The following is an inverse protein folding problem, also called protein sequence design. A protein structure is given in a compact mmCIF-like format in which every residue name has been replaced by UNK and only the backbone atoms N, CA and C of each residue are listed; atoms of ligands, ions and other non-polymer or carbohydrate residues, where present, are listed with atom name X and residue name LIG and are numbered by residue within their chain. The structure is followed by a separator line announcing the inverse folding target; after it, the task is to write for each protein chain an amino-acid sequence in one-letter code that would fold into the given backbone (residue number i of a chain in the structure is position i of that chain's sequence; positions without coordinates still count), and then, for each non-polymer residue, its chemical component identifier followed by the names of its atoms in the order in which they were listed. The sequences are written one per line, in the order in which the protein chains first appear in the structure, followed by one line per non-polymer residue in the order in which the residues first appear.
data_IF_082429874208
#
_entry.id   IF_082429874208
#
_cell.length_a   1.000
_cell.length_b   1.000
_cell.length_c   1.000
_cell.angle_alpha   90.00
_cell.angle_beta   90.00
_cell.angle_gamma   90.00
#
_symmetry.space_group_name_H-M   'P 1'
#
loop_
_entity.id
_entity.type
_entity.pdbx_description
1 polymer ?
#
# COMPACT_ATOMS: atom_id res chain seq x y z
N UNK A 1 6.47 -15.16 -19.95
CA UNK A 1 5.54 -14.82 -18.64
C UNK A 1 4.34 -15.44 -18.42
N UNK A 2 3.33 -15.53 -19.55
CA UNK A 2 2.02 -16.35 -19.15
C UNK A 2 2.38 -17.89 -18.31
N UNK A 3 2.85 -18.77 -19.45
CA UNK A 3 3.19 -19.97 -19.07
C UNK A 3 4.14 -20.08 -17.37
N UNK A 4 4.96 -19.81 -17.40
CA UNK A 4 5.62 -19.19 -16.24
C UNK A 4 4.66 -19.07 -14.69
N UNK A 5 3.73 -17.80 -15.22
CA UNK A 5 2.48 -17.66 -14.33
C UNK A 5 1.72 -19.15 -13.72
N UNK A 6 1.04 -19.89 -15.11
CA UNK A 6 0.44 -20.83 -15.26
C UNK A 6 0.92 -21.88 -14.19
N UNK A 7 2.15 -22.53 -14.23
CA UNK A 7 2.87 -23.30 -14.23
C UNK A 7 3.36 -23.07 -12.27
N UNK A 8 3.33 -21.64 -11.75
CA UNK A 8 3.56 -21.51 -10.55
C UNK A 8 2.11 -22.03 -9.80
N UNK A 9 0.98 -21.18 -10.33
CA UNK A 9 -0.57 -21.64 -9.86
C UNK A 9 -0.96 -22.99 -9.79
N UNK A 10 -0.58 -23.66 -10.93
CA UNK A 10 -0.68 -25.13 -10.46
C UNK A 10 -0.08 -25.59 -9.59
N UNK A 11 1.73 -25.01 -9.62
CA UNK A 11 2.32 -25.96 -8.68
C UNK A 11 1.71 -25.14 -7.10
N UNK A 12 1.17 -24.04 -6.59
CA UNK A 12 0.69 -23.71 -5.72
C UNK A 12 -0.65 -24.52 -5.47
N UNK A 13 -1.83 -24.74 -6.33
CA UNK A 13 -2.84 -25.84 -6.10
C UNK A 13 -2.37 -27.39 -5.70
N UNK A 14 -1.08 -27.72 -6.52
CA UNK A 14 -0.86 -29.16 -5.77
C UNK A 14 -0.14 -29.19 -4.30
N UNK A 15 0.18 -28.07 -4.21
CA UNK A 15 1.22 -27.90 -2.91
C UNK A 15 0.21 -27.76 -1.81
N UNK A 16 -0.80 -26.72 -1.67
CA UNK A 16 -1.85 -26.11 -0.88
C UNK A 16 -2.32 -27.56 0.46
N UNK A 17 -2.46 -26.88 1.05
CA UNK A 17 -3.13 -27.41 2.91
C UNK A 17 -4.44 -27.24 2.78
N UNK A 18 -4.53 -25.75 2.77
CA UNK A 18 -5.27 -24.92 3.11
C UNK A 18 -5.86 -23.86 2.18
N UNK A 19 -7.09 -23.72 1.39
CA UNK A 19 -7.10 -22.67 0.56
C UNK A 19 -8.17 -21.80 1.47
N UNK A 20 -7.85 -20.71 1.64
CA UNK A 20 -9.05 -19.29 1.68
C UNK A 20 -9.12 -18.97 0.24
N UNK A 21 -11.20 -18.79 0.03
CA UNK A 21 -11.20 -18.77 -1.01
C UNK A 21 -12.38 -17.13 -0.60
N UNK A 22 -12.14 -16.23 -1.12
CA UNK A 22 -13.20 -15.06 -0.65
C UNK A 22 -14.12 -14.86 -2.44
N UNK A 23 -15.50 -15.30 -2.04
CA UNK A 23 -16.41 -15.11 -2.96
C UNK A 23 -16.50 -13.50 -3.05
N UNK A 24 -16.32 -13.08 -4.08
CA UNK A 24 -16.22 -11.43 -4.74
C UNK A 24 -17.58 -10.83 -5.15
N UNK A 25 -18.16 -11.02 -6.39
CA UNK A 25 -19.87 -10.60 -7.17
C UNK A 25 -20.17 -11.69 -7.60
N UNK A 26 -21.33 -11.32 -8.02
CA UNK A 26 -21.83 -12.42 -8.52
C UNK A 26 -22.26 -11.90 -10.34
N UNK A 27 -21.97 -10.87 -10.51
CA UNK A 27 -22.02 -9.93 -11.97
C UNK A 27 -20.34 -10.14 -12.64
N UNK A 28 -20.52 -10.95 -13.71
CA UNK A 28 -19.81 -11.34 -14.75
C UNK A 28 -19.86 -11.19 -16.25
N UNK A 29 -19.01 -11.52 -16.96
CA UNK A 29 -19.16 -10.96 -18.82
C UNK A 29 -18.44 -12.56 -18.98
N UNK A 30 -19.41 -12.77 -20.02
CA UNK A 30 -19.14 -14.19 -20.79
C UNK A 30 -18.88 -14.38 -22.13
N UNK A 31 -17.46 -14.38 -22.95
CA UNK A 31 -16.81 -14.64 -23.77
C UNK A 31 -17.39 -15.68 -24.43
N UNK A 32 -18.54 -15.31 -25.18
CA UNK A 32 -19.57 -16.46 -26.23
C UNK A 32 -18.31 -17.67 -26.79
N UNK A 33 -17.45 -17.17 -27.82
CA UNK A 33 -16.08 -18.21 -28.46
C UNK A 33 -15.45 -19.15 -27.68
N UNK A 34 -15.52 -18.56 -26.20
CA UNK A 34 -14.94 -19.75 -25.38
C UNK A 34 -15.56 -19.78 -24.00
N UNK A 35 -16.26 -19.38 -23.51
CA UNK A 35 -16.97 -19.88 -22.23
C UNK A 35 -16.37 -18.95 -21.16
N UNK A 36 -14.96 -18.33 -21.47
CA UNK A 36 -14.88 -17.59 -20.41
C UNK A 36 -15.39 -16.80 -19.47
N UNK A 37 -15.52 -16.63 -18.08
CA UNK A 37 -15.95 -15.53 -17.64
C UNK A 37 -14.95 -14.81 -17.14
N UNK A 38 -15.26 -13.30 -17.37
CA UNK A 38 -14.46 -12.29 -17.29
C UNK A 38 -15.61 -11.19 -15.99
N UNK A 39 -14.22 -10.80 -14.63
CA UNK A 39 -14.87 -10.23 -13.93
C UNK A 39 -15.08 -8.80 -14.33
N UNK A 40 -14.79 -8.41 -15.15
CA UNK A 40 -15.48 -6.94 -15.33
C UNK A 40 -16.03 -6.43 -16.52
N UNK A 41 -16.15 -5.80 -17.16
CA UNK A 41 -17.38 -5.65 -18.17
C UNK A 41 -15.90 -4.92 -19.63
N UNK A 42 -15.86 -5.66 -20.70
CA UNK A 42 -15.17 -5.12 -21.32
C UNK A 42 -14.84 -3.66 -21.52
N UNK A 43 -13.68 -3.22 -22.10
CA UNK A 43 -13.66 -1.24 -21.90
C UNK A 43 -13.58 -0.68 -20.86
N UNK A 44 -14.05 -1.28 -19.49
CA UNK A 44 -13.41 -0.67 -18.11
C UNK A 44 -11.60 -0.65 -18.04
N UNK A 45 -11.11 -2.10 -17.95
CA UNK A 45 -10.10 -2.17 -17.66
C UNK A 45 -9.15 -2.17 -19.06
N UNK A 46 -9.31 -3.40 -20.41
CA UNK A 46 -8.70 -3.32 -21.25
C UNK A 46 -9.89 -3.53 -22.18
N UNK A 47 -9.12 -3.71 -23.76
CA UNK A 47 -10.33 -4.23 -24.53
C UNK A 47 -11.60 -3.33 -25.10
N UNK A 48 -12.21 -3.97 -25.84
CA UNK A 48 -13.53 -2.84 -26.40
C UNK A 48 -14.60 -3.87 -26.43
N UNK A 49 -15.51 -3.14 -26.05
CA UNK A 49 -17.25 -4.43 -25.70
C UNK A 49 -17.59 -4.46 -27.22
N UNK A 50 -17.67 -6.11 -27.35
CA UNK A 50 -18.54 -6.24 -28.27
C UNK A 50 -19.89 -7.36 -28.07
N UNK A 51 -20.80 -7.08 -28.82
CA UNK A 51 -22.14 -7.61 -28.13
C UNK A 51 -22.55 -8.54 -28.35
N UNK A 52 -22.00 -9.20 -29.18
CA UNK A 52 -21.79 -10.20 -30.41
C UNK A 52 -21.51 -11.60 -29.80
N UNK A 53 -19.58 -10.82 -28.44
CA UNK A 53 -18.97 -11.68 -28.10
C UNK A 53 -19.08 -11.51 -27.05
N UNK A 54 -19.52 -10.60 -25.72
CA UNK A 54 -19.53 -10.60 -24.55
C UNK A 54 -20.94 -10.40 -24.27
N UNK A 55 -21.23 -11.33 -23.44
CA UNK A 55 -22.80 -11.18 -22.70
C UNK A 55 -22.54 -11.19 -21.16
N UNK A 56 -23.31 -10.35 -20.40
CA UNK A 56 -23.70 -9.67 -19.25
C UNK A 56 -24.12 -11.18 -18.76
N UNK A 57 -23.60 -11.62 -17.45
CA UNK A 57 -24.40 -12.96 -16.52
C UNK A 57 -24.40 -12.27 -15.10
N UNK A 58 -25.33 -12.98 -14.53
CA UNK A 58 -25.42 -12.83 -13.21
C UNK A 58 -25.97 -14.07 -12.12
N UNK A 59 -24.87 -14.21 -11.82
CA UNK A 59 -24.45 -15.75 -11.80
C UNK A 59 -25.61 -16.17 -10.29
N UNK A 60 -26.65 -17.13 -10.58
CA UNK A 60 -27.42 -17.69 -9.45
C UNK A 60 -26.67 -18.05 -8.39
N UNK A 61 -27.70 -18.59 -7.33
CA UNK A 61 -26.79 -19.53 -6.08
C UNK A 61 -26.63 -20.82 -6.92
N UNK A 62 -27.52 -21.62 -7.45
CA UNK A 62 -27.27 -22.77 -8.10
C UNK A 62 -26.05 -22.99 -8.94
N UNK A 63 -25.81 -22.17 -9.53
CA UNK A 63 -24.34 -21.83 -10.33
C UNK A 63 -23.53 -21.86 -10.00
N UNK A 64 -23.40 -20.94 -8.96
CA UNK A 64 -22.52 -20.53 -7.77
C UNK A 64 -22.04 -22.20 -6.81
N UNK A 65 -23.34 -22.05 -6.35
CA UNK A 65 -22.78 -24.04 -5.74
C UNK A 65 -22.24 -24.77 -6.31
N UNK A 66 -22.43 -25.39 -7.44
CA UNK A 66 -21.93 -25.99 -8.81
C UNK A 66 -20.29 -25.95 -8.97
N UNK A 67 -20.40 -24.50 -9.21
CA UNK A 67 -18.88 -23.93 -9.56
C UNK A 67 -17.72 -24.31 -8.35
N UNK A 68 -18.39 -23.76 -6.95
CA UNK A 68 -17.61 -24.39 -5.93
C UNK A 68 -17.55 -25.96 -5.07
N UNK A 69 -18.74 -26.76 -5.81
CA UNK A 69 -18.58 -28.15 -6.16
C UNK A 69 -17.19 -28.70 -7.32
N UNK A 70 -17.73 -27.88 -7.98
CA UNK A 70 -16.69 -28.55 -9.44
C UNK A 70 -14.88 -27.73 -9.25
N UNK A 71 -14.94 -26.63 -8.56
CA UNK A 71 -13.59 -26.19 -7.75
C UNK A 71 -13.03 -27.16 -7.08
N UNK A 72 -13.49 -27.86 -6.35
CA UNK A 72 -13.11 -28.68 -5.43
C UNK A 72 -12.39 -29.92 -5.97
N UNK A 73 -13.49 -30.17 -6.58
CA UNK A 73 -13.58 -31.67 -7.72
C UNK A 73 -11.89 -31.54 -8.37
N UNK A 74 -12.10 -29.96 -8.99
CA UNK A 74 -10.91 -30.67 -9.89
C UNK A 74 -9.68 -30.10 -9.34
N UNK A 75 -9.64 -29.48 -8.23
CA UNK A 75 -8.41 -29.13 -7.22
C UNK A 75 -7.89 -30.41 -6.37
N UNK A 76 -8.81 -31.69 -6.08
CA UNK A 76 -8.94 -32.67 -5.86
C UNK A 76 -7.87 -33.50 -6.75
N UNK A 77 -8.89 -33.51 -7.76
CA UNK A 77 -8.12 -34.40 -8.96
C UNK A 77 -6.75 -34.17 -9.27
N UNK A 78 -6.11 -32.98 -9.71
CA UNK A 78 -4.86 -31.73 -9.66
C UNK A 78 -3.90 -32.93 -8.82
N UNK A 79 -4.69 -32.92 -7.26
CA UNK A 79 -3.31 -33.51 -6.46
C UNK A 79 -3.80 -34.97 -6.19
N UNK A 80 -3.68 -35.52 -6.66
CA UNK A 80 -3.67 -37.04 -6.86
C UNK A 80 -5.42 -37.49 -5.69
N UNK A 81 -6.34 -36.87 -5.85
CA UNK A 81 -6.80 -37.09 -4.73
C UNK A 81 -6.61 -36.67 -3.28
N UNK A 82 -6.03 -36.35 -2.90
CA UNK A 82 -4.81 -35.81 -1.56
C UNK A 82 -6.83 -34.49 -1.23
N UNK A 83 -6.86 -34.81 -0.11
CA UNK A 83 -7.51 -33.69 0.58
C UNK A 83 -6.88 -32.68 0.76
N UNK A 84 -7.82 -31.41 1.18
CA UNK A 84 -7.38 -29.93 1.75
C UNK A 84 -8.69 -29.17 2.58
N UNK A 85 -7.94 -28.19 3.11
CA UNK A 85 -9.26 -27.38 4.27
C UNK A 85 -9.80 -26.36 3.24
N UNK A 86 -10.60 -25.78 3.52
CA UNK A 86 -11.33 -25.23 2.65
C UNK A 86 -12.05 -23.32 3.96
N UNK A 87 -11.27 -22.23 3.68
CA UNK A 87 -11.69 -21.25 4.34
C UNK A 87 -12.54 -20.44 3.63
N UNK A 88 -14.19 -20.19 3.65
CA UNK A 88 -15.33 -19.50 2.18
C UNK A 88 -15.11 -18.05 3.26
N UNK A 89 -15.46 -17.00 3.06
CA UNK A 89 -15.29 -15.77 3.14
C UNK A 89 -16.05 -14.96 1.91
N UNK A 90 -17.20 -14.03 2.19
CA UNK A 90 -17.44 -13.33 1.44
C UNK A 90 -16.65 -11.99 1.46
N UNK A 91 -16.33 -11.32 0.56
CA UNK A 91 -16.15 -9.96 0.47
C UNK A 91 -16.80 -9.01 1.24
N UNK A 92 -16.67 -7.77 1.67
CA UNK A 92 -17.62 -6.87 2.19
C UNK A 92 -17.70 -5.91 1.12
N UNK A 93 -16.78 -5.57 0.27
CA UNK A 93 -16.90 -4.79 -0.81
C UNK A 93 -17.83 -4.70 -1.67
N UNK A 94 -18.49 -3.61 -2.12
CA UNK A 94 -20.04 -3.31 -2.77
C UNK A 94 -19.43 -3.34 -4.23
N UNK A 95 -20.54 -3.41 -4.60
CA UNK A 95 -20.39 -3.32 -6.73
C UNK A 95 -20.37 -1.59 -6.81
N UNK A 96 -19.40 -1.00 -7.69
CA UNK A 96 -18.96 0.28 -7.84
C UNK A 96 -20.14 0.75 -8.98
N UNK A 97 -20.70 -0.24 -9.36
CA UNK A 97 -21.67 -0.21 -10.97
C UNK A 97 -22.11 -1.66 -10.91
N UNK A 98 -23.45 -1.58 -11.57
CA UNK A 98 -24.22 -2.49 -11.75
C UNK A 98 -24.73 -2.47 -13.52
N UNK A 99 -24.55 -3.69 -14.11
CA UNK A 99 -25.12 -3.89 -15.49
C UNK A 99 -27.17 -3.56 -15.62
N UNK A 100 -27.34 -4.90 -14.70
CA UNK A 100 -28.52 -4.98 -14.45
C UNK A 100 -29.64 -3.07 -14.23
N UNK A 101 -30.60 -3.79 -15.04
CA UNK A 101 -31.34 -2.27 -14.80
C UNK A 101 -32.20 -1.91 -13.62
N UNK A 102 -31.32 -1.52 -12.33
CA UNK A 102 -32.04 -1.35 -10.95
C UNK A 102 -30.74 -0.74 -10.50
N UNK A 103 -30.73 -0.22 -9.49
CA UNK A 103 -29.95 0.79 -8.51
C UNK A 103 -29.13 -0.28 -7.65
N UNK A 104 -28.05 0.05 -8.42
CA UNK A 104 -26.31 -0.55 -7.63
C UNK A 104 -26.24 -0.71 -5.88
N UNK A 105 -26.88 -0.34 -5.31
CA UNK A 105 -27.25 -0.82 -4.15
C UNK A 105 -28.03 -2.01 -3.93
N UNK A 106 -29.24 -2.51 -4.88
CA UNK A 106 -30.08 -3.12 -5.06
C UNK A 106 -29.28 -4.47 -5.02
N UNK A 107 -28.56 -4.17 -6.40
CA UNK A 107 -27.55 -5.43 -7.22
C UNK A 107 -27.06 -5.60 -5.90
N UNK A 108 -25.64 -4.61 -5.42
CA UNK A 108 -24.82 -4.99 -4.41
C UNK A 108 -25.60 -6.24 -2.95
N UNK A 109 -26.76 -5.58 -2.84
CA UNK A 109 -27.31 -6.43 -1.13
C UNK A 109 -27.33 -7.87 -2.17
N UNK A 110 -28.42 -7.71 -3.24
CA UNK A 110 -28.65 -9.02 -3.65
C UNK A 110 -27.38 -10.51 -3.85
N UNK A 111 -26.39 -9.76 -4.50
CA UNK A 111 -24.96 -10.12 -5.15
C UNK A 111 -24.53 -10.79 -3.96
N UNK A 112 -23.95 -9.97 -2.59
CA UNK A 112 -24.06 -10.42 -1.06
C UNK A 112 -24.89 -11.21 -0.44
N UNK A 113 -25.98 -11.62 -0.24
CA UNK A 113 -26.79 -12.40 -0.28
C UNK A 113 -26.54 -13.54 -0.78
N UNK A 114 -27.24 -14.10 -1.99
CA UNK A 114 -26.51 -14.85 -2.22
C UNK A 114 -25.26 -15.71 -2.36
N UNK A 115 -24.18 -14.96 -2.33
CA UNK A 115 -22.79 -15.42 -2.06
C UNK A 115 -22.66 -15.92 -0.42
N UNK A 116 -23.64 -15.17 0.40
CA UNK A 116 -23.10 -16.10 1.32
C UNK A 116 -24.68 -16.75 1.80
N UNK A 117 -25.88 -16.72 0.94
CA UNK A 117 -26.32 -17.72 1.18
C UNK A 117 -25.64 -19.35 0.83
N UNK A 118 -25.08 -19.14 -0.39
CA UNK A 118 -23.90 -19.99 -0.85
C UNK A 118 -22.98 -20.68 -0.18
N UNK A 119 -22.67 -19.85 0.57
CA UNK A 119 -21.66 -20.22 1.46
C UNK A 119 -21.75 -21.04 2.73
N UNK A 120 -22.77 -20.57 3.67
CA UNK A 120 -23.96 -21.45 4.19
C UNK A 120 -23.93 -22.70 3.89
N UNK A 121 -24.86 -22.93 2.78
CA UNK A 121 -24.93 -24.06 2.55
C UNK A 121 -23.60 -24.95 2.37
N UNK A 122 -23.01 -24.41 1.41
CA UNK A 122 -21.81 -25.12 0.87
C UNK A 122 -21.30 -25.60 2.37
N UNK A 123 -20.85 -25.02 2.98
CA UNK A 123 -19.85 -25.33 4.38
C UNK A 123 -20.89 -26.90 4.98
N UNK A 124 -22.59 -26.28 5.40
CA UNK A 124 -23.01 -27.09 5.98
C UNK A 124 -23.13 -28.78 4.84
N UNK A 125 -22.89 -28.84 4.32
CA UNK A 125 -22.85 -30.01 3.42
C UNK A 125 -21.54 -30.65 3.01
N UNK A 126 -20.57 -29.59 3.16
CA UNK A 126 -18.99 -29.97 3.34
C UNK A 126 -18.23 -29.45 4.72
N UNK A 127 -18.07 -30.84 5.41
CA UNK A 127 -17.02 -30.81 6.57
C UNK A 127 -15.56 -30.34 6.09
N UNK A 128 -14.82 -30.33 4.94
CA UNK A 128 -13.62 -29.54 5.29
C UNK A 128 -13.41 -28.64 4.97
N UNK A 129 -14.94 -27.81 4.92
CA UNK A 129 -14.90 -25.99 4.60
C UNK A 129 -15.41 -25.70 5.97
N UNK A 130 -15.27 -24.40 5.73
CA UNK A 130 -15.44 -23.40 7.53
C UNK A 130 -15.61 -22.46 6.73
N UNK A 131 -16.77 -21.53 7.32
CA UNK A 131 -17.06 -19.81 6.59
C UNK A 131 -16.02 -18.56 8.08
N UNK A 132 -15.39 -17.95 7.22
CA UNK A 132 -14.73 -16.63 8.11
C UNK A 132 -15.65 -15.78 8.17
N UNK A 133 -16.36 -14.96 9.05
CA UNK A 133 -17.46 -13.76 8.77
C UNK A 133 -16.71 -12.66 8.38
N UNK A 134 -15.95 -12.41 7.62
CA UNK A 134 -15.67 -11.17 7.14
C UNK A 134 -16.27 -9.94 6.65
N UNK A 135 -17.07 -10.50 5.73
CA UNK A 135 -18.60 -9.64 5.56
C UNK A 135 -19.25 -9.21 6.89
N UNK A 136 -19.64 -10.12 7.64
CA UNK A 136 -20.25 -9.51 9.09
C UNK A 136 -19.25 -8.63 9.70
N UNK A 137 -18.21 -9.01 10.24
CA UNK A 137 -17.22 -8.31 10.92
C UNK A 137 -17.18 -6.79 10.09
N UNK A 138 -17.04 -6.70 9.15
CA UNK A 138 -17.15 -5.21 8.71
C UNK A 138 -18.42 -4.36 8.19
N UNK A 139 -19.88 -5.00 8.16
CA UNK A 139 -21.24 -4.84 7.72
C UNK A 139 -22.01 -4.76 9.12
N UNK A 140 -21.26 -5.05 10.09
CA UNK A 140 -22.27 -5.38 11.35
C UNK A 140 -22.58 -3.55 11.93
N UNK A 141 -23.91 -3.82 12.50
CA UNK A 141 -24.93 -2.37 12.95
C UNK A 141 -23.91 -1.74 14.24
N UNK A 142 -22.89 -2.74 14.83
CA UNK A 142 -22.11 -1.84 15.50
C UNK A 142 -20.83 -0.67 15.07
N UNK A 143 -20.74 -1.67 14.00
CA UNK A 143 -19.31 -0.69 13.06
C UNK A 143 -20.19 0.63 12.44
N UNK A 144 -21.20 0.95 12.68
CA UNK A 144 -21.96 2.28 12.46
C UNK A 144 -21.57 2.57 10.65
N UNK A 145 -20.91 1.93 9.81
CA UNK A 145 -20.40 2.12 8.69
C UNK A 145 -19.17 2.82 8.73
N UNK A 146 -18.24 3.14 9.62
CA UNK A 146 -16.63 3.20 10.29
C UNK A 146 -15.68 2.75 9.27
N UNK A 147 -16.12 0.84 8.91
CA UNK A 147 -15.13 0.57 8.53
C UNK A 147 -14.98 0.64 7.43
N UNK A 148 -15.30 1.51 6.41
CA UNK A 148 -15.05 1.60 4.57
C UNK A 148 -14.80 3.23 5.14
N UNK A 149 -13.93 3.39 4.03
CA UNK A 149 -12.99 4.65 3.62
C UNK A 149 -14.55 5.76 3.18
N UNK A 150 -13.88 6.57 2.91
CA UNK A 150 -14.68 8.27 2.05
C UNK A 150 -15.75 7.95 1.20
N UNK A 151 -14.92 6.56 0.09
CA UNK A 151 -15.86 6.44 -1.08
C UNK A 151 -16.81 5.49 -0.82
N UNK A 152 -17.40 4.99 0.73
CA UNK A 152 -18.12 3.70 0.97
C UNK A 152 -18.20 2.45 0.73
N UNK A 153 -16.81 2.18 0.06
CA UNK A 153 -16.65 1.11 -0.94
C UNK A 153 -15.26 0.52 0.12
N UNK A 154 -14.19 1.04 -0.07
CA UNK A 154 -12.93 0.55 0.51
C UNK A 154 -12.92 0.01 1.73
N UNK A 155 -12.31 -0.51 2.28
CA UNK A 155 -12.47 -1.34 3.60
C UNK A 155 -11.34 -0.43 4.13
N UNK A 156 -11.12 0.15 5.45
CA UNK A 156 -10.16 0.55 6.03
C UNK A 156 -9.55 0.12 6.17
N UNK A 157 -7.96 0.17 6.89
CA UNK A 157 -6.44 -0.77 7.47
C UNK A 157 -7.07 -1.03 8.32
N UNK A 158 -7.34 -0.49 9.61
CA UNK A 158 -8.15 -0.87 10.77
C UNK A 158 -9.40 -1.43 11.41
N UNK A 159 -9.83 -1.62 9.96
CA UNK A 159 -10.86 -2.76 9.95
C UNK A 159 -10.77 -4.16 9.24
N UNK A 160 -9.51 -3.96 8.28
CA UNK A 160 -8.84 -5.26 8.14
C UNK A 160 -8.19 -5.77 9.20
N UNK A 161 -7.62 -4.89 9.71
CA UNK A 161 -6.73 -5.33 11.48
C UNK A 161 -7.77 -6.57 12.56
N UNK A 162 -8.83 -5.73 12.42
CA UNK A 162 -10.12 -6.76 13.29
C UNK A 162 -10.04 -7.66 12.19
N UNK A 163 -10.67 -7.71 11.52
CA UNK A 163 -11.05 -8.68 10.35
C UNK A 163 -9.39 -10.37 10.97
N UNK A 164 -8.55 -9.60 10.61
CA UNK A 164 -7.47 -10.92 10.63
C UNK A 164 -7.14 -10.92 12.12
N UNK A 165 -7.53 -9.83 13.15
CA UNK A 165 -6.96 -10.85 14.42
C UNK A 165 -8.43 -11.77 14.64
N UNK A 166 -9.76 -11.18 14.66
CA UNK A 166 -10.43 -12.52 14.73
C UNK A 166 -9.74 -13.71 13.88
N UNK A 167 -9.80 -13.54 12.57
CA UNK A 167 -9.15 -14.91 11.37
C UNK A 167 -7.98 -15.46 12.50
N UNK A 168 -7.08 -14.75 12.70
CA UNK A 168 -6.07 -15.64 13.70
C UNK A 168 -6.07 -16.38 14.91
N UNK A 169 -7.23 -15.66 15.72
CA UNK A 169 -8.01 -16.14 17.07
C UNK A 169 -8.92 -17.12 16.65
N UNK A 170 -9.40 -17.55 15.74
CA UNK A 170 -9.93 -18.52 15.18
C UNK A 170 -8.97 -19.91 14.84
N UNK A 171 -7.87 -19.70 13.81
CA UNK A 171 -7.87 -20.55 13.39
C UNK A 171 -6.27 -21.22 13.50
N UNK A 172 -5.62 -20.15 14.76
CA UNK A 172 -4.17 -20.69 14.67
C UNK A 172 -4.24 -20.13 15.94
N UNK A 173 -5.15 -20.43 17.47
CA UNK A 173 -5.45 -20.38 18.39
C UNK A 173 -3.91 -20.90 19.40
N UNK A 174 -3.37 -21.75 18.68
CA UNK A 174 -2.12 -22.25 19.72
C UNK A 174 -0.71 -21.96 19.86
N UNK A 175 -0.54 -20.42 19.20
CA UNK A 175 0.57 -19.62 19.93
C UNK A 175 0.20 -18.79 21.13
N UNK A 176 -0.61 -19.35 21.85
CA UNK A 176 -0.94 -18.83 23.13
C UNK A 176 -0.24 -19.03 24.69
N UNK A 177 0.33 -20.92 24.59
CA UNK A 177 0.63 -21.36 26.20
C UNK A 177 1.85 -20.78 26.23
N UNK A 178 2.34 -19.74 26.53
CA UNK A 178 2.48 -19.18 27.93
C UNK A 178 2.41 -18.05 28.47
N UNK A 179 2.02 -18.30 29.43
CA UNK A 179 1.54 -17.58 30.60
C UNK A 179 1.14 -15.90 30.46
N UNK A 180 -0.19 -15.84 30.73
CA UNK A 180 -1.01 -14.93 30.96
C UNK A 180 -1.61 -14.86 32.09
N UNK A 181 -0.65 -14.28 33.35
CA UNK A 181 -1.67 -14.15 34.65
C UNK A 181 -1.68 -12.71 34.27
N UNK A 182 -2.91 -12.38 34.86
CA UNK A 182 -3.72 -10.78 34.38
C UNK A 182 -3.16 -9.71 35.34
N UNK A 183 -2.31 -8.69 35.31
CA UNK A 183 -2.79 -7.52 36.00
C UNK A 183 -3.71 -6.13 34.57
N UNK A 184 -4.38 -5.80 35.37
CA UNK A 184 -4.98 -4.40 33.65
C UNK A 184 -4.34 -3.43 34.41
N UNK A 185 -3.98 -3.02 33.40
CA UNK A 185 -3.32 -1.48 32.81
C UNK A 185 -2.70 -1.60 31.68
N UNK A 186 -3.98 -0.34 31.38
CA UNK A 186 -3.25 0.55 29.47
C UNK A 186 -2.84 -0.66 28.45
N UNK A 187 -3.13 -1.20 27.77
CA UNK A 187 -2.74 -2.06 26.64
C UNK A 187 -2.87 -1.32 25.28
N UNK A 188 -1.53 -1.15 24.71
CA UNK A 188 -1.60 0.05 23.71
C UNK A 188 -2.24 -0.50 22.45
N UNK A 189 -2.61 0.16 21.87
CA UNK A 189 -3.12 -0.48 19.84
C UNK A 189 -2.17 -1.11 19.31
N UNK A 190 -1.97 -2.45 19.42
CA UNK A 190 -1.09 -2.79 17.94
C UNK A 190 -1.46 -2.26 16.90
N UNK A 191 -0.48 -1.37 16.58
CA UNK A 191 -0.23 -0.33 15.43
C UNK A 191 0.41 -1.27 14.28
N UNK A 192 -0.28 -0.60 13.04
CA UNK A 192 0.80 -1.47 11.69
C UNK A 192 1.74 -0.16 11.32
N UNK A 193 2.39 -0.73 10.54
CA UNK A 193 3.97 0.58 10.28
C UNK A 193 3.44 1.49 9.40
N UNK A 194 2.15 1.41 8.81
CA UNK A 194 1.66 2.81 8.09
C UNK A 194 0.84 3.72 9.02
N UNK A 195 0.10 2.46 10.27
CA UNK A 195 -0.26 3.47 10.97
C UNK A 195 0.47 4.33 12.47
N UNK A 196 1.56 3.59 12.56
CA UNK A 196 2.34 4.52 13.48
C UNK A 196 3.12 5.22 11.75
N UNK A 197 3.45 5.28 11.08
CA UNK A 197 3.64 6.73 9.79
C UNK A 197 2.11 7.58 10.19
N UNK A 198 1.48 7.26 10.34
CA UNK A 198 0.28 8.02 9.77
C UNK A 198 -0.16 8.73 11.47
N UNK A 199 0.33 8.07 12.53
CA UNK A 199 0.48 9.16 13.80
C UNK A 199 0.97 9.69 13.83
N UNK A 200 2.49 9.59 13.19
CA UNK A 200 3.52 10.67 13.18
C UNK A 200 3.61 11.84 12.68
N UNK A 201 2.55 11.37 11.51
CA UNK A 201 2.44 12.61 10.60
C UNK A 201 1.47 13.12 11.17
N UNK A 202 0.30 12.78 11.50
CA UNK A 202 -0.73 13.79 12.71
C UNK A 202 -0.26 14.84 13.53
N UNK A 203 0.55 13.53 14.52
CA UNK A 203 1.87 14.66 15.43
C UNK A 203 2.53 15.81 15.10
N UNK A 204 2.95 15.38 13.99
CA UNK A 204 4.21 16.77 13.52
C UNK A 204 3.30 18.05 13.03
N UNK A 205 1.82 17.85 12.89
CA UNK A 205 1.44 18.98 12.53
C UNK A 205 0.32 19.62 13.65
N UNK A 206 0.08 19.27 14.65
CA UNK A 206 -0.91 19.09 15.54
C UNK A 206 -1.11 20.36 16.81
N UNK A 207 0.37 21.16 16.77
CA UNK A 207 0.32 22.42 17.44
C UNK A 207 0.24 23.50 16.38
N UNK A 208 0.11 23.42 15.03
CA UNK A 208 0.34 24.24 13.49
C UNK A 208 -1.43 23.99 13.13
N UNK A 209 -1.06 26.05 13.34
CA UNK A 209 -2.96 26.27 12.57
C UNK A 209 -3.20 26.84 11.76
N UNK A 210 -3.71 27.14 10.83
CA UNK A 210 -4.26 27.45 9.91
C UNK A 210 -2.61 27.26 8.54
N UNK A 211 -2.22 26.10 8.33
CA UNK A 211 -1.09 25.66 7.69
C UNK A 211 -1.67 25.68 6.00
N UNK A 212 -0.73 26.29 5.10
CA UNK A 212 -2.03 26.48 3.80
C UNK A 212 -2.89 28.03 3.70
N UNK A 213 -2.85 28.79 4.51
CA UNK A 213 -3.67 30.19 4.61
C UNK A 213 -2.90 30.84 4.30
N UNK A 214 -2.67 31.33 2.24
CA UNK A 214 -1.84 32.09 1.89
C UNK A 214 -2.95 32.93 1.13
N UNK A 215 -2.48 34.28 0.51
CA UNK A 215 -3.22 34.99 -0.28
C UNK A 215 -2.14 35.04 -1.57
N UNK A 216 -2.04 33.93 -1.87
CA UNK A 216 -1.17 33.74 -3.28
C UNK A 216 -1.38 33.01 -3.97
N UNK A 217 -1.19 33.17 -5.29
CA UNK A 217 -1.65 32.78 -6.55
C UNK A 217 -0.26 31.32 -7.07
N UNK A 218 1.06 32.25 -6.87
CA UNK A 218 2.31 31.20 -7.28
C UNK A 218 2.56 30.40 -5.83
N UNK A 219 2.52 29.11 -5.94
CA UNK A 219 2.70 28.63 -4.89
C UNK A 219 3.23 27.17 -5.40
N UNK A 220 4.43 26.64 -4.47
CA UNK A 220 5.25 25.50 -5.03
C UNK A 220 4.40 24.64 -4.18
N UNK A 221 4.03 23.31 -4.34
CA UNK A 221 3.20 22.29 -3.54
C UNK A 221 4.33 21.58 -3.36
N UNK A 222 4.88 20.86 -1.88
CA UNK A 222 5.50 19.98 -1.11
C UNK A 222 4.07 18.61 -1.27
N UNK A 223 4.10 17.75 -1.79
CA UNK A 223 3.78 16.40 -1.53
C UNK A 223 4.10 15.60 -1.39
N UNK A 224 3.42 14.64 -0.44
CA UNK A 224 4.56 13.35 0.47
C UNK A 224 4.02 12.45 1.36
N UNK A 225 4.70 11.48 1.79
CA UNK A 225 4.48 10.75 2.83
C UNK A 225 4.26 10.92 4.22
N UNK A 226 5.21 10.40 4.99
CA UNK A 226 5.65 10.71 6.47
C UNK A 226 6.89 11.49 6.20
N UNK A 227 7.74 11.65 5.29
CA UNK A 227 8.74 11.96 5.29
C UNK A 227 8.61 13.63 4.81
N UNK A 228 6.92 13.90 4.61
CA UNK A 228 6.89 15.23 4.31
C UNK A 228 7.09 16.02 5.73
N UNK A 229 6.63 14.85 6.19
CA UNK A 229 6.39 15.99 7.80
C UNK A 229 8.08 16.38 8.78
N UNK A 230 9.01 15.72 8.13
CA UNK A 230 10.28 16.09 8.48
C UNK A 230 10.63 17.11 7.68
N UNK A 231 10.23 16.77 6.77
CA UNK A 231 10.75 18.75 5.72
C UNK A 231 9.78 19.50 5.89
N UNK A 232 8.14 19.36 6.32
CA UNK A 232 7.83 20.60 6.69
C UNK A 232 8.50 21.54 7.88
N UNK A 233 8.99 20.61 8.74
CA UNK A 233 9.88 21.71 9.78
C UNK A 233 11.11 22.27 9.35
N UNK A 234 11.67 22.06 8.47
CA UNK A 234 12.45 22.43 8.43
C UNK A 234 13.02 23.62 7.24
N UNK A 235 11.44 23.46 6.47
CA UNK A 235 11.28 24.11 5.26
C UNK A 235 9.91 25.35 5.81
N UNK A 236 9.65 25.59 6.92
CA UNK A 236 8.57 26.42 7.43
C UNK A 236 9.44 27.32 8.61
N UNK A 237 10.87 27.21 8.93
CA UNK A 237 11.98 28.08 9.27
C UNK A 237 12.91 28.64 8.35
N UNK A 238 12.28 28.48 6.80
CA UNK A 238 13.10 29.24 5.64
C UNK A 238 12.21 30.39 5.47
N UNK A 239 13.29 30.99 5.02
CA UNK A 239 12.75 32.48 4.20
C UNK A 239 11.26 32.04 3.22
N UNK A 240 11.50 31.83 2.40
CA UNK A 240 10.50 30.90 1.04
C UNK A 240 9.42 30.05 1.89
N UNK A 241 9.52 29.82 3.19
CA UNK A 241 8.12 28.89 3.32
C UNK A 241 6.65 29.41 3.11
N UNK A 242 6.96 30.72 2.80
CA UNK A 242 5.30 31.55 2.64
C UNK A 242 5.03 31.26 1.30
N UNK A 243 6.18 30.55 0.17
CA UNK A 243 5.30 30.27 -1.02
C UNK A 243 5.05 28.80 -1.31
N UNK A 244 5.25 28.38 -0.29
CA UNK A 244 4.73 26.86 -0.20
C UNK A 244 3.33 25.95 0.26
N UNK A 245 2.85 25.23 -0.41
CA UNK A 245 1.62 24.65 0.17
C UNK A 245 2.21 23.31 0.56
N UNK A 246 1.88 23.04 1.38
CA UNK A 246 1.74 21.36 2.17
C UNK A 246 0.59 20.53 1.78
N UNK A 247 1.12 19.47 1.09
CA UNK A 247 -0.15 18.32 0.58
C UNK A 247 0.15 16.97 1.45
N UNK A 248 0.37 16.74 3.02
CA UNK A 248 0.71 14.91 3.44
C UNK A 248 -0.79 14.47 2.62
N UNK A 249 -0.10 13.11 2.20
CA UNK A 249 -0.90 12.35 1.41
C UNK A 249 -2.23 11.76 2.14
N UNK A 250 -2.09 11.38 2.97
CA UNK A 250 -2.71 10.58 4.06
C UNK A 250 -3.95 11.90 5.05
N UNK A 251 -3.50 13.07 4.99
CA UNK A 251 -4.30 13.83 5.47
C UNK A 251 -5.16 14.41 4.63
N UNK A 252 -5.39 14.02 3.28
CA UNK A 252 -6.42 14.41 1.94
C UNK A 252 -7.46 13.61 2.00
N UNK A 253 -8.62 14.20 1.74
CA UNK A 253 -10.24 13.69 1.72
C UNK A 253 -10.09 13.31 0.11
N UNK A 254 -9.30 14.10 -0.66
CA UNK A 254 -9.72 13.49 -2.20
C UNK A 254 -8.10 12.51 -2.71
N UNK A 255 -8.15 12.25 -3.62
CA UNK A 255 -7.00 11.32 -4.25
C UNK A 255 -6.77 12.18 -5.40
N UNK A 256 -5.22 13.08 -5.36
CA UNK A 256 -4.86 13.72 -6.59
C UNK A 256 -4.26 12.51 -7.74
N UNK A 257 -3.55 11.84 -7.14
CA UNK A 257 -3.27 10.65 -8.38
C UNK A 257 -4.61 10.38 -9.11
N UNK A 258 -5.87 9.50 -8.33
CA UNK A 258 -6.97 9.42 -9.33
C UNK A 258 -7.38 10.04 -10.08
N UNK A 259 -7.64 11.45 -9.93
CA UNK A 259 -7.76 12.74 -9.92
C UNK A 259 -7.24 13.56 -10.88
N UNK A 260 -5.86 12.48 -11.43
CA UNK A 260 -5.18 13.65 -12.51
C UNK A 260 -5.23 14.16 -13.74
N UNK A 261 -6.06 12.89 -13.63
CA UNK A 261 -6.68 13.22 -15.34
C UNK A 261 -7.53 14.27 -16.02
N UNK A 262 -8.55 14.48 -14.69
CA UNK A 262 -9.42 16.10 -14.33
C UNK A 262 -8.82 16.77 -14.11
N UNK A 263 -8.32 16.74 -12.65
CA UNK A 263 -7.90 18.27 -12.05
C UNK A 263 -6.17 18.24 -12.65
N UNK A 264 -5.39 17.70 -13.07
CA UNK A 264 -4.14 18.39 -12.86
C UNK A 264 -3.51 17.88 -12.00
N UNK A 265 -3.82 17.48 -10.53
CA UNK A 265 -2.60 17.21 -9.38
C UNK A 265 -3.12 19.29 -8.86
N UNK A 266 -4.17 19.17 -9.50
CA UNK A 266 -4.11 20.79 -8.79
C UNK A 266 -4.83 21.15 -7.62
N UNK A 267 -6.05 20.42 -7.26
CA UNK A 267 -6.77 20.47 -6.07
C UNK A 267 -6.16 19.68 -4.85
N UNK A 268 -6.10 20.12 -3.50
CA UNK A 268 -5.93 19.32 -2.57
C UNK A 268 -6.88 20.01 -1.32
N UNK A 269 -7.78 18.71 -0.88
CA UNK A 269 -9.00 18.85 -0.03
C UNK A 269 -8.56 18.14 1.48
N UNK A 270 -8.73 18.38 2.50
CA UNK A 270 -8.38 18.19 3.63
C UNK A 270 -9.38 17.12 4.36
N UNK A 271 -9.28 16.15 5.48
CA UNK A 271 -10.05 15.59 6.09
C UNK A 271 -10.43 16.63 6.78
N UNK A 272 -11.81 15.97 7.43
CA UNK A 272 -12.29 17.05 8.43
C UNK A 272 -11.96 17.33 9.50
N UNK A 273 -11.33 16.16 10.03
CA UNK A 273 -10.61 16.02 11.36
C UNK A 273 -8.84 16.72 11.40
N UNK A 274 -8.46 17.30 10.33
CA UNK A 274 -7.15 17.74 9.95
C UNK A 274 -7.54 19.41 9.80
N UNK A 275 -8.46 19.98 10.56
CA UNK A 275 -8.26 21.46 10.36
C UNK A 275 -7.52 22.54 10.35
N UNK A 276 -6.29 21.97 10.65
CA UNK A 276 -5.63 23.14 11.08
C UNK A 276 -4.90 23.17 9.59
N UNK A 277 -5.08 22.05 8.30
CA UNK A 277 -5.00 22.45 6.95
C UNK A 277 -6.42 23.34 6.28
N UNK A 278 -5.88 24.30 5.62
CA UNK A 278 -6.58 25.00 4.60
C UNK A 278 -6.52 23.97 3.26
N UNK A 279 -7.89 23.56 2.81
CA UNK A 279 -8.44 23.51 1.18
C UNK A 279 -7.58 24.31 0.31
N UNK A 280 -6.88 23.94 -1.12
CA UNK A 280 -6.18 24.96 -1.70
C UNK A 280 -6.56 24.42 -3.18
N UNK A 281 -6.58 25.14 -4.34
CA UNK A 281 -6.27 24.72 -5.42
C UNK A 281 -5.03 25.70 -6.29
N UNK A 282 -4.49 24.98 -6.66
CA UNK A 282 -2.95 26.02 -7.49
C UNK A 282 -3.89 26.77 -9.04
N UNK A 283 -3.57 27.91 -8.81
CA UNK A 283 -4.18 28.45 -10.27
C UNK A 283 -3.12 28.52 -11.23
N UNK A 284 -2.07 28.62 -10.95
CA UNK A 284 -1.00 28.83 -12.22
C UNK A 284 0.24 27.77 -11.26
N UNK A 285 0.36 26.31 -11.61
CA UNK A 285 1.41 25.63 -11.01
C UNK A 285 2.35 25.60 -11.97
N UNK A 286 3.23 26.10 -11.11
CA UNK A 286 4.83 25.93 -11.76
C UNK A 286 5.75 24.58 -11.45
N UNK A 287 5.58 24.61 -10.13
CA UNK A 287 6.36 23.57 -9.25
C UNK A 287 5.91 22.61 -8.47
N UNK A 288 6.37 21.52 -8.59
CA UNK A 288 5.49 20.14 -7.58
C UNK A 288 6.82 19.68 -7.06
N UNK A 289 7.07 19.84 -5.78
CA UNK A 289 8.22 18.60 -4.87
C UNK A 289 6.85 17.88 -4.28
N UNK A 290 7.77 16.29 -4.87
CA UNK A 290 7.91 15.49 -3.91
C UNK A 290 8.07 14.60 -2.92
N UNK A 291 8.29 14.27 -2.15
CA UNK A 291 8.85 14.03 -0.61
C UNK A 291 8.46 12.58 -0.10
N UNK A 292 9.45 11.48 -0.18
CA UNK A 292 9.64 10.23 -0.18
C UNK A 292 8.71 9.46 -1.75
N UNK A 293 7.52 9.14 -1.37
CA UNK A 293 6.81 8.82 -2.09
C UNK A 293 7.02 7.18 -3.09
N UNK A 294 8.02 6.68 -1.86
CA UNK A 294 8.35 5.30 -2.42
C UNK A 294 9.53 4.76 -2.76
N UNK A 295 10.68 5.85 -2.62
CA UNK A 295 11.93 5.84 -4.11
C UNK A 295 13.14 5.62 -2.74
N UNK A 296 14.25 4.84 -2.55
CA UNK A 296 15.01 4.55 -1.41
C UNK A 296 14.24 4.75 -0.27
N UNK A 297 15.29 4.19 0.84
CA UNK A 297 15.26 4.47 1.54
C UNK A 297 14.73 3.02 2.70
N UNK A 298 13.29 2.26 3.21
CA UNK A 298 12.92 1.42 3.80
C UNK A 298 12.42 0.66 1.94
N UNK A 299 11.91 1.61 1.34
CA UNK A 299 11.48 0.61 -0.07
C UNK A 299 12.57 -0.18 -0.11
N UNK A 300 14.01 -0.22 -0.45
CA UNK A 300 15.11 -0.92 -0.63
C UNK A 300 14.96 -2.31 0.07
N UNK A 301 14.30 -2.10 1.45
CA UNK A 301 14.27 -3.36 2.23
C UNK A 301 13.02 -4.28 1.98
N UNK A 302 11.77 -2.98 1.81
CA UNK A 302 10.67 -3.52 1.54
C UNK A 302 10.40 -4.33 -0.18
N UNK A 303 11.25 -4.50 -1.34
CA UNK A 303 11.54 -5.10 -2.52
C UNK A 303 11.82 -6.52 -1.39
N UNK A 304 12.16 -7.11 -0.36
CA UNK A 304 12.18 -8.39 -0.12
C UNK A 304 11.12 -9.05 0.78
N UNK A 305 9.97 -8.19 1.25
CA UNK A 305 8.83 -8.75 1.79
C UNK A 305 8.71 -7.57 2.50
N UNK A 306 7.21 -7.75 3.54
CA UNK A 306 6.80 -6.75 4.42
C UNK A 306 7.29 -6.54 5.58
N UNK A 307 7.62 -5.26 6.04
CA UNK A 307 7.96 -4.57 6.82
C UNK A 307 7.10 -4.73 8.25
N UNK A 308 7.47 -4.43 9.47
CA UNK A 308 6.27 -4.13 10.24
C UNK A 308 6.49 -3.60 11.57
N UNK A 309 5.78 -2.72 12.62
CA UNK A 309 5.87 -2.16 13.65
C UNK A 309 6.73 -2.89 14.46
N UNK A 310 7.22 -1.92 15.55
CA UNK A 310 7.97 -2.68 16.88
C UNK A 310 6.49 -2.99 17.49
N UNK A 311 6.30 -4.31 18.23
CA UNK A 311 5.50 -4.72 19.21
C UNK A 311 5.93 -5.36 20.37
N UNK A 312 5.69 -5.08 21.00
CA UNK A 312 6.53 -5.56 22.38
C UNK A 312 6.03 -7.36 22.48
N UNK A 313 7.23 -8.26 22.52
CA UNK A 313 7.14 -9.31 22.40
C UNK A 313 7.66 -9.90 20.90
N UNK A 314 7.31 -9.09 19.66
CA UNK A 314 7.88 -9.88 18.70
C UNK A 314 9.35 -10.43 18.27
N UNK A 315 10.22 -11.16 18.12
CA UNK A 315 11.07 -11.35 17.39
C UNK A 315 11.50 -10.62 16.34
N UNK A 316 12.45 -10.14 16.29
CA UNK A 316 13.18 -9.07 15.22
C UNK A 316 13.29 -9.88 13.69
N UNK A 317 12.97 -11.26 13.52
CA UNK A 317 12.91 -11.37 12.50
C UNK A 317 11.79 -11.65 11.64
N UNK A 318 10.52 -11.04 12.93
CA UNK A 318 9.48 -11.12 12.76
C UNK A 318 8.75 -9.52 12.01
N UNK A 319 10.22 -8.79 12.31
CA UNK A 319 9.80 -7.31 12.07
C UNK A 319 10.32 -6.76 10.58
N UNK A 320 11.17 -7.67 10.26
CA UNK A 320 11.68 -6.52 9.49
C UNK A 320 11.80 -8.22 7.98
N UNK A 321 11.54 -8.13 6.67
CA UNK A 321 11.96 -9.47 5.73
C UNK A 321 13.68 -9.55 5.67
N UNK A 322 13.74 -10.95 5.60
CA UNK A 322 15.37 -11.55 5.49
C UNK A 322 15.92 -10.68 4.31
N UNK A 323 16.91 -10.26 4.29
CA UNK A 323 17.55 -9.71 3.40
C UNK A 323 19.29 -10.63 2.99
N UNK A 324 19.51 -11.12 1.65
CA UNK A 324 20.28 -12.07 1.25
C UNK A 324 21.62 -10.94 1.69
N UNK A 325 22.74 -11.46 2.30
CA UNK A 325 23.94 -11.07 2.67
C UNK A 325 24.85 -11.28 1.42
N UNK A 326 24.72 -9.81 0.91
CA UNK A 326 25.63 -9.64 -0.71
C UNK A 326 26.42 -8.82 0.02
N UNK A 327 27.96 -8.81 -0.92
CA UNK A 327 29.17 -7.73 -0.90
C UNK A 327 29.47 -7.77 -2.54
N UNK A 328 28.58 -8.09 -3.52
CA UNK A 328 28.91 -7.22 -4.66
C UNK A 328 27.95 -7.37 -5.32
N UNK A 329 27.47 -6.18 -6.44
CA UNK A 329 26.80 -5.58 -7.34
C UNK A 329 26.42 -6.65 -8.53
N UNK A 330 25.82 -8.00 -8.03
CA UNK A 330 25.23 -8.72 -9.68
C UNK A 330 24.07 -7.70 -10.71
N UNK A 331 24.19 -8.65 -11.49
CA UNK A 331 22.88 -8.42 -13.05
C UNK A 331 21.93 -8.83 -11.90
N UNK A 332 21.60 -9.67 -11.43
CA UNK A 332 20.57 -10.28 -10.99
C UNK A 332 19.69 -9.33 -9.81
N UNK A 333 20.52 -9.19 -8.97
CA UNK A 333 20.16 -8.01 -8.09
C UNK A 333 20.07 -6.98 -8.21
N UNK A 334 20.68 -5.95 -9.35
CA UNK A 334 20.12 -4.81 -10.29
C UNK A 334 18.94 -5.11 -10.78
N UNK A 335 18.28 -6.49 -11.61
CA UNK A 335 17.41 -7.08 -11.98
C UNK A 335 15.91 -7.30 -11.41
N UNK A 336 16.85 -7.70 -10.00
CA UNK A 336 15.26 -7.71 -8.87
C UNK A 336 14.84 -6.82 -8.77
N UNK A 337 15.77 -5.11 -7.97
CA UNK A 337 15.48 -4.19 -8.26
C UNK A 337 14.85 -3.60 -9.00
N UNK A 338 15.04 -3.40 -10.42
CA UNK A 338 14.41 -2.54 -11.35
C UNK A 338 12.59 -3.21 -11.86
N UNK A 339 12.29 -5.04 -11.26
CA UNK A 339 11.14 -5.48 -11.35
C UNK A 339 10.53 -5.03 -10.48
N UNK A 340 10.78 -4.45 -9.11
CA UNK A 340 10.34 -4.23 -7.81
C UNK A 340 9.60 -2.58 -7.99
N UNK A 341 10.66 -2.11 -8.94
CA UNK A 341 10.69 -0.02 -8.84
C UNK A 341 9.57 -0.02 -10.27
N UNK A 342 8.95 -1.04 -10.81
CA UNK A 342 8.45 -0.78 -12.37
C UNK A 342 7.20 0.01 -11.70
N UNK A 343 6.29 -0.56 -10.89
CA UNK A 343 5.38 0.31 -10.38
C UNK A 343 5.27 1.51 -9.96
N UNK A 344 6.42 2.19 -9.09
CA UNK A 344 6.66 3.26 -8.65
C UNK A 344 6.86 4.50 -9.85
N UNK A 345 8.00 3.66 -10.98
CA UNK A 345 8.14 4.19 -11.92
C UNK A 345 6.91 4.18 -12.64
N UNK A 346 5.95 3.39 -12.75
CA UNK A 346 4.82 3.94 -14.13
C UNK A 346 3.97 4.65 -12.94
N UNK A 347 3.79 5.38 -11.65
CA UNK A 347 3.00 6.06 -10.86
C UNK A 347 4.08 7.65 -11.24
N UNK A 348 5.30 7.45 -11.09
CA UNK A 348 5.99 8.97 -11.49
C UNK A 348 5.83 9.33 -12.80
N UNK A 349 5.75 8.35 -14.07
CA UNK A 349 5.61 8.66 -15.23
C UNK A 349 4.23 9.21 -15.57
N UNK A 350 3.31 8.90 -14.92
CA UNK A 350 1.99 8.89 -14.74
C UNK A 350 1.58 10.20 -14.18
N UNK A 351 2.08 10.54 -13.36
CA UNK A 351 1.87 11.89 -12.54
C UNK A 351 2.75 12.67 -13.67
N UNK A 352 3.76 12.73 -14.50
CA UNK A 352 4.90 13.53 -15.09
C UNK A 352 3.53 13.92 -16.32
N UNK A 353 3.14 13.01 -16.87
CA UNK A 353 2.66 13.34 -18.05
C UNK A 353 1.14 13.74 -17.80
N UNK A 354 0.67 13.80 -16.82
CA UNK A 354 -0.82 14.22 -16.71
C UNK A 354 -1.11 15.47 -15.72
N UNK A 355 -0.12 15.34 -14.61
CA UNK A 355 0.31 16.72 -14.09
C UNK A 355 0.58 18.22 -14.73
N UNK A 356 -0.47 19.23 -14.27
CA UNK A 356 -0.10 20.65 -14.74
C UNK A 356 1.19 21.36 -14.42
N UNK A 357 1.68 21.00 -13.44
CA UNK A 357 2.97 21.79 -13.20
C UNK A 357 4.14 21.70 -14.11
N UNK A 358 4.50 22.33 -14.38
CA UNK A 358 5.76 22.45 -15.62
C UNK A 358 6.81 21.93 -14.96
N UNK A 359 7.81 22.41 -13.67
CA UNK A 359 8.60 21.21 -12.80
C UNK A 359 8.43 20.65 -11.91
N UNK A 360 9.08 18.89 -11.92
CA UNK A 360 8.76 18.41 -10.86
C UNK A 360 9.91 18.23 -10.53
N UNK A 361 10.53 18.25 -8.61
CA UNK A 361 11.31 17.55 -8.04
C UNK A 361 11.07 16.84 -7.10
N UNK A 362 11.85 15.36 -7.36
CA UNK A 362 11.41 14.39 -6.12
C UNK A 362 12.45 13.90 -5.10
N UNK A 363 12.17 14.33 -4.08
CA UNK A 363 13.41 14.13 -3.15
C UNK A 363 12.97 13.03 -1.86
N UNK A 364 14.22 11.68 -2.15
CA UNK A 364 13.60 10.29 -2.12
C UNK A 364 14.14 10.29 -0.35
N UNK A 365 12.96 8.83 -0.64
CA UNK A 365 13.35 8.61 1.17
C UNK A 365 14.40 8.48 1.59
N UNK A 366 14.74 9.09 3.07
CA UNK A 366 16.06 8.45 3.43
C UNK A 366 16.06 7.19 3.75
N UNK A 367 17.18 6.81 4.19
CA UNK A 367 17.26 5.45 4.76
C UNK A 367 17.44 5.47 6.36
N UNK A 368 17.12 4.23 7.01
CA UNK A 368 17.14 4.63 8.38
C UNK A 368 18.36 4.39 9.24
N UNK A 369 18.52 5.11 10.33
CA UNK A 369 19.33 5.40 11.07
C UNK A 369 19.82 3.69 11.04
N UNK A 370 21.42 4.36 11.88
CA UNK A 370 22.31 2.52 11.74
C UNK A 370 21.17 2.04 13.10
N UNK A 371 21.37 2.38 14.03
CA UNK A 371 20.81 1.83 15.42
C UNK A 371 19.38 1.17 15.32
N UNK A 372 18.35 1.95 14.20
CA UNK A 372 17.41 1.28 13.87
C UNK A 372 18.09 0.10 13.02
N UNK A 373 18.91 0.29 12.18
CA UNK A 373 19.24 -0.90 10.95
C UNK A 373 20.10 -1.91 11.70
N UNK A 374 20.58 -1.94 13.10
CA UNK A 374 21.17 -2.73 13.94
C UNK A 374 19.66 -3.21 14.61
N UNK A 375 18.73 -2.74 15.15
CA UNK A 375 17.44 -3.46 16.01
C UNK A 375 17.07 -4.31 14.84
N UNK A 376 16.74 -3.67 13.54
CA UNK A 376 15.82 -4.75 12.35
C UNK A 376 16.67 -5.47 11.93
N UNK A 377 17.55 -5.44 11.28
CA UNK A 377 18.44 -6.68 10.48
C UNK A 377 19.68 -7.48 10.88
N UNK A 378 20.32 -6.57 12.07
CA UNK A 378 21.71 -7.09 12.71
C UNK A 378 22.64 -6.49 12.94
N UNK A 379 23.88 -6.59 13.80
CA UNK A 379 25.19 -6.39 13.52
C UNK A 379 25.58 -7.01 12.99
N UNK A 380 25.41 -8.27 12.56
CA UNK A 380 25.98 -9.43 11.13
C UNK A 380 25.97 -8.56 10.16
N UNK A 381 24.53 -8.20 9.80
CA UNK A 381 24.09 -7.61 8.58
C UNK A 381 24.80 -6.32 7.93
N UNK A 382 24.75 -5.72 9.35
CA UNK A 382 24.99 -3.95 9.53
C UNK A 382 27.15 -3.75 9.38
N UNK A 383 27.38 -4.92 10.69
CA UNK A 383 28.73 -4.72 9.82
C UNK A 383 29.27 -5.16 8.93
N UNK A 384 28.82 -6.26 8.36
CA UNK A 384 29.10 -7.41 6.95
C UNK A 384 29.04 -5.62 5.80
N UNK A 385 28.58 -4.84 6.01
CA UNK A 385 28.21 -3.59 4.93
C UNK A 385 27.29 -4.30 3.82
N UNK A 386 26.61 -5.23 4.21
CA UNK A 386 25.58 -6.02 2.99
C UNK A 386 24.31 -4.79 2.62
N UNK A 387 24.33 -3.61 3.23
CA UNK A 387 23.25 -3.12 3.08
C UNK A 387 23.74 -1.74 1.67
N UNK A 388 24.64 -1.79 2.16
CA UNK A 388 25.56 -0.80 0.83
C UNK A 388 25.53 -1.30 -0.65
N UNK A 389 25.60 -2.99 -0.68
CA UNK A 389 25.78 -3.48 -1.73
C UNK A 389 24.24 -3.58 -2.58
N UNK A 390 23.04 -3.38 -1.55
CA UNK A 390 21.78 -3.54 -1.66
C UNK A 390 21.29 -1.98 -2.26
N UNK A 391 22.01 -1.02 -1.43
CA UNK A 391 21.47 0.43 -1.82
C UNK A 391 22.20 1.00 -3.47
N UNK A 392 23.52 0.28 -3.86
CA UNK A 392 24.14 0.48 -5.03
C UNK A 392 23.58 0.14 -6.05
N UNK A 393 23.06 -1.27 -6.13
CA UNK A 393 22.22 -2.77 -6.88
C UNK A 393 20.96 -1.80 -7.42
N UNK A 394 20.23 -0.98 -6.21
CA UNK A 394 18.59 -0.55 -6.38
C UNK A 394 19.11 1.02 -7.36
N UNK A 395 19.93 1.47 -7.01
CA UNK A 395 20.41 3.01 -7.67
C UNK A 395 20.59 2.68 -8.81
N UNK A 396 21.39 1.86 -9.22
CA UNK A 396 21.90 1.75 -10.47
C UNK A 396 20.52 0.61 -11.42
N UNK A 397 19.36 0.35 -10.53
CA UNK A 397 18.54 -0.13 -11.44
C UNK A 397 17.12 1.31 -11.34
N UNK A 398 17.33 2.10 -10.45
CA UNK A 398 16.44 3.42 -10.61
C UNK A 398 17.25 4.34 -11.69
N UNK A 399 18.12 4.12 -11.75
CA UNK A 399 19.10 5.29 -13.05
C UNK A 399 18.44 5.04 -14.06
N UNK A 400 18.49 3.31 -14.36
CA UNK A 400 18.21 2.66 -15.84
C UNK A 400 16.56 3.53 -15.94
N UNK A 401 15.46 3.52 -15.13
CA UNK A 401 14.16 4.15 -15.61
C UNK A 401 14.00 6.22 -15.02
N UNK A 402 14.91 6.28 -14.04
CA UNK A 402 15.18 8.00 -13.54
C UNK A 402 15.21 9.14 -15.73
N UNK A 403 16.02 8.18 -15.72
CA UNK A 403 17.11 8.94 -17.23
C UNK A 403 15.15 9.20 -18.33
N UNK A 404 14.55 8.33 -17.79
CA UNK A 404 13.46 8.02 -18.99
C UNK A 404 12.07 9.20 -18.81
N UNK A 405 12.15 9.98 -17.16
CA UNK A 405 11.31 11.10 -16.85
C UNK A 405 12.33 12.34 -17.59
N UNK A 406 11.36 13.21 -18.33
CA UNK A 406 12.21 14.27 -18.63
C UNK A 406 12.12 15.71 -17.72
N UNK A 407 10.85 15.61 -17.42
CA UNK A 407 10.48 17.16 -16.36
C UNK A 407 10.88 16.76 -15.20
N UNK A 408 11.18 15.16 -14.30
CA UNK A 408 11.02 15.14 -13.07
C UNK A 408 12.91 15.12 -12.66
N UNK A 409 12.86 16.07 -11.96
CA UNK A 409 14.34 15.87 -11.38
C UNK A 409 14.31 15.19 -9.68
N UNK A 410 15.25 13.99 -9.76
CA UNK A 410 15.28 13.38 -8.41
C UNK A 410 16.36 13.86 -7.67
N UNK A 411 15.74 14.55 -6.63
CA UNK A 411 16.98 15.15 -5.87
C UNK A 411 17.27 13.67 -4.31
N UNK A 412 18.64 13.44 -4.83
CA UNK A 412 18.92 12.18 -3.83
C UNK A 412 19.85 12.91 -2.82
N UNK A 413 20.00 12.44 -1.44
CA UNK A 413 20.59 12.61 -0.48
C UNK A 413 21.97 12.58 -0.69
N UNK A 414 22.85 13.30 0.25
CA UNK A 414 24.38 13.16 -0.16
C UNK A 414 24.77 12.05 0.73
N UNK A 415 25.41 10.71 0.27
CA UNK A 415 25.45 9.47 1.18
C UNK A 415 26.49 10.09 1.38
N UNK A 416 27.49 10.44 1.08
CA UNK A 416 29.25 10.72 1.45
C UNK A 416 28.83 11.41 2.61
N UNK A 417 28.03 12.18 2.93
CA UNK A 417 27.89 12.80 4.32
C UNK A 417 26.95 12.42 5.10
N UNK A 418 25.48 12.04 4.64
CA UNK A 418 24.84 11.60 5.65
C UNK A 418 24.76 10.36 6.10
N UNK A 419 25.70 9.22 5.48
CA UNK A 419 25.61 7.81 5.74
C UNK A 419 26.62 7.40 6.38
N UNK A 420 26.49 6.15 7.35
CA UNK A 420 27.78 5.88 7.73
C UNK A 420 28.47 4.68 6.24
N UNK A 421 29.55 4.25 6.97
CA UNK A 421 30.40 3.41 5.91
C UNK A 421 29.81 1.76 5.65
N UNK A 422 28.74 1.51 6.62
CA UNK A 422 27.89 0.59 6.27
C UNK A 422 26.73 1.30 5.05
N UNK A 423 26.31 1.83 4.93
CA UNK A 423 25.20 2.32 4.15
C UNK A 423 24.06 2.64 4.36
N UNK A 424 23.71 2.61 6.19
CA UNK A 424 22.70 3.05 6.95
C UNK A 424 23.01 4.71 7.23
N UNK A 425 21.73 5.50 7.75
CA UNK A 425 21.95 7.10 7.63
C UNK A 425 22.41 7.17 8.98
N UNK A 426 23.77 7.80 9.30
CA UNK A 426 24.59 8.17 10.53
C UNK A 426 23.38 8.45 12.16
N UNK A 427 23.89 8.17 12.87
CA UNK A 427 23.27 8.12 14.13
C UNK A 427 23.38 9.71 14.69
N UNK A 428 23.79 10.52 13.99
CA UNK A 428 23.51 11.88 13.97
C UNK A 428 22.53 12.75 13.77
N UNK A 429 21.32 11.49 13.05
CA UNK A 429 20.10 12.20 12.47
C UNK A 429 19.34 10.56 13.23
N UNK A 430 19.61 10.19 14.03
CA UNK A 430 18.90 9.16 14.77
C UNK A 430 17.79 9.85 16.46
N UNK A 431 16.71 9.78 15.83
CA UNK A 431 15.37 9.77 16.98
C UNK A 431 15.51 9.40 18.20
N UNK A 432 16.23 8.50 18.78
CA UNK A 432 16.19 8.01 19.72
C UNK A 432 15.76 6.92 20.41
N UNK A 433 14.37 6.40 19.21
CA UNK A 433 13.69 5.10 19.28
C UNK A 433 14.38 4.28 18.23
N UNK A 434 14.99 3.12 18.69
CA UNK A 434 15.67 2.01 17.75
C UNK A 434 14.45 1.51 16.79
N UNK A 435 13.28 1.03 17.46
CA UNK A 435 12.02 0.75 16.13
C UNK A 435 11.20 1.87 14.90
N UNK A 436 11.97 2.98 15.52
CA UNK A 436 11.45 4.17 14.59
C UNK A 436 12.37 4.36 13.64
N UNK A 437 12.13 4.12 11.97
CA UNK A 437 13.20 4.39 10.74
C UNK A 437 13.55 5.37 10.78
N UNK A 438 12.05 6.36 11.15
CA UNK A 438 12.54 7.73 9.75
C UNK A 438 13.80 8.39 10.97
N UNK A 439 14.33 9.43 10.36
CA UNK A 439 15.54 10.66 10.43
C UNK A 439 15.25 11.41 11.19
N UNK A 440 15.36 12.38 11.85
CA UNK A 440 15.51 13.98 12.40
C UNK A 440 15.08 14.78 11.00
N UNK A 441 14.30 15.88 11.28
CA UNK A 441 14.45 16.59 10.18
C UNK A 441 15.48 17.36 10.00
N UNK A 442 16.25 17.62 10.64
CA UNK A 442 17.62 17.94 9.56
C UNK A 442 18.48 17.11 9.03
N UNK A 443 17.89 16.14 8.96
CA UNK A 443 18.61 15.04 7.59
C UNK A 443 18.19 15.66 6.44
N UNK A 444 16.98 16.69 6.17
CA UNK A 444 16.32 17.02 4.90
C UNK A 444 16.82 18.43 4.09
N UNK A 445 17.80 18.90 5.14
CA UNK A 445 18.47 20.36 5.18
C UNK A 445 19.26 20.12 3.28
N UNK A 446 20.58 19.27 3.46
CA UNK A 446 20.63 19.16 2.20
C UNK A 446 19.66 19.30 0.79
N UNK A 447 19.03 18.52 1.18
CA UNK A 447 17.92 17.83 -0.14
C UNK A 447 17.29 18.99 -0.47
N UNK A 448 16.49 19.90 0.28
CA UNK A 448 15.88 21.15 0.54
C UNK A 448 16.67 22.51 -0.01
N UNK A 449 17.82 22.37 0.18
CA UNK A 449 19.08 23.39 -0.41
C UNK A 449 19.16 23.35 -1.77
N UNK A 450 19.20 21.86 -1.72
CA UNK A 450 19.26 21.68 -3.52
C UNK A 450 18.09 21.83 -3.87
N UNK A 451 16.75 21.50 -3.14
CA UNK A 451 15.73 22.11 -4.15
C UNK A 451 15.34 23.46 -4.55
N UNK A 452 15.64 24.13 -3.32
CA UNK A 452 15.50 26.03 -3.99
C UNK A 452 16.64 26.37 -4.90
N UNK A 453 18.20 25.57 -4.83
CA UNK A 453 18.82 25.49 -5.80
C UNK A 453 18.02 25.53 -7.64
N UNK A 454 17.90 24.54 -7.69
CA UNK A 454 17.06 23.91 -8.50
C UNK A 454 15.88 24.93 -9.03
N UNK A 455 14.80 25.38 -7.98
CA UNK A 455 14.08 26.06 -8.75
C UNK A 455 14.35 27.32 -9.04
N UNK A 456 15.98 28.09 -8.84
CA UNK A 456 16.39 29.27 -9.47
C UNK A 456 16.88 29.32 -10.57
N UNK A 457 16.79 27.62 -10.86
CA UNK A 457 17.46 27.62 -12.44
C UNK A 457 17.06 27.04 -13.14
#
# INVERSE_FOLDING_TARGET
MRNTHLAAVRKALEELDVLVFTLGLTEAWILENSGRTLPVAPGVVAGDFDPVLHTFHNFTHDEILSDLDALCHEIKALRDGKDFKLILTVSPVPLTATYENQHVLKSTTYSKAVLRVVAEEFVRSNTFADYFPSFELVNNPAAKGTYFEANMRSVRPEAVDVVMLHFLNAYLPDTKDSKRESTVDSAGKVRSMDADCEEEMIEGYEAEKNINAFARDDLTVMFGDSHLTAAYHNMSERSEASTYAFAPVRLLANNPFQEIATHGFRTFVFKKEHSNFRDFFVQDPQDLAIVGMGFFGDNIIRAHGDMRPEVEQRAREELTPKLPHVTEVTQELVRFYALKLQNQMNLAGRLEKLTSYKRLFWIVSPDMPENSGRFRLGDAFVDGGFYNTHKMAYKIAFDMWADKLERTKFILHPWDQLCADNGFTKDDYFTGNPGNIHCTSSYFDAALDELLRLQQM
#
